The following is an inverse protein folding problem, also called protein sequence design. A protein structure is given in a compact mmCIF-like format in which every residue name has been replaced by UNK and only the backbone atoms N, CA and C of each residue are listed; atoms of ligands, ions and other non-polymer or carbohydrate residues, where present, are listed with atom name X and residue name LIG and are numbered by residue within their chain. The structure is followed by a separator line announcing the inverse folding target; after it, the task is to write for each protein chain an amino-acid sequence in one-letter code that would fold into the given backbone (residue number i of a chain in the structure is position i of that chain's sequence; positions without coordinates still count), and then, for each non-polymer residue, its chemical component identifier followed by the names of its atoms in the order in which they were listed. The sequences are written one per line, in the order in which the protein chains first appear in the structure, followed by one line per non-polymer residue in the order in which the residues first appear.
data_IF_279357441693
#
_entry.id   IF_279357441693
#
_cell.length_a   1.000
_cell.length_b   1.000
_cell.length_c   1.000
_cell.angle_alpha   90.00
_cell.angle_beta   90.00
_cell.angle_gamma   90.00
#
_symmetry.space_group_name_H-M   'P 1'
#
loop_
_entity.id
_entity.type
_entity.pdbx_description
1 polymer ?
#
# COMPACT_ATOMS: atom_id res chain seq x y z
N UNK A 1 -3.34 -11.69 22.44
CA UNK A 1 -4.94 -12.20 22.24
C UNK A 1 -5.39 -13.21 23.30
N UNK A 2 -6.76 -13.34 24.34
CA UNK A 2 -7.28 -14.39 25.24
C UNK A 2 -7.46 -15.48 24.53
N UNK A 3 -7.63 -16.99 24.62
CA UNK A 3 -8.23 -17.72 24.36
C UNK A 3 -9.26 -17.85 24.19
N UNK A 4 -10.15 -17.27 25.17
CA UNK A 4 -11.68 -16.86 25.16
C UNK A 4 -11.83 -15.93 23.85
N UNK A 5 -11.37 -14.78 23.34
CA UNK A 5 -11.44 -14.58 22.36
C UNK A 5 -11.43 -14.88 20.99
N UNK A 6 -10.50 -15.67 21.17
CA UNK A 6 -9.62 -16.33 19.97
C UNK A 6 -10.98 -17.73 19.73
N UNK A 7 -11.03 -18.40 20.53
CA UNK A 7 -12.55 -19.53 20.40
C UNK A 7 -13.75 -18.73 19.66
N UNK A 8 -14.31 -17.39 20.07
CA UNK A 8 -15.48 -16.91 20.09
C UNK A 8 -15.15 -15.77 18.54
N UNK A 9 -14.11 -15.93 17.91
CA UNK A 9 -13.45 -15.70 16.00
C UNK A 9 -14.03 -16.59 15.46
N UNK A 10 -13.52 -18.26 16.11
CA UNK A 10 -13.62 -19.23 15.35
C UNK A 10 -14.80 -20.03 15.31
N UNK A 11 -15.76 -19.38 16.02
CA UNK A 11 -17.42 -20.01 16.20
C UNK A 11 -18.21 -19.04 15.61
N UNK A 12 -17.62 -17.93 15.41
CA UNK A 12 -18.22 -16.70 14.47
C UNK A 12 -18.06 -17.32 12.83
N UNK A 13 -17.15 -17.39 12.64
CA UNK A 13 -16.18 -17.82 11.23
C UNK A 13 -16.89 -19.17 11.30
N UNK A 14 -17.00 -20.14 11.51
CA UNK A 14 -17.77 -21.43 11.28
C UNK A 14 -19.19 -20.90 10.80
N UNK A 15 -20.07 -20.02 11.71
CA UNK A 15 -21.60 -19.65 11.21
C UNK A 15 -21.45 -19.15 10.10
N UNK A 16 -20.51 -17.94 10.01
CA UNK A 16 -20.44 -17.25 8.71
C UNK A 16 -20.24 -17.95 7.47
N UNK A 17 -19.32 -19.74 7.67
CA UNK A 17 -19.12 -20.25 6.25
C UNK A 17 -20.62 -21.87 6.05
N UNK A 18 -21.44 -21.63 7.20
CA UNK A 18 -22.36 -22.08 7.00
C UNK A 18 -23.72 -21.53 6.50
N UNK A 19 -23.45 -20.23 6.93
CA UNK A 19 -24.71 -19.15 6.32
C UNK A 19 -24.02 -19.04 4.56
N UNK A 20 -22.91 -19.09 3.99
CA UNK A 20 -22.80 -19.22 2.72
C UNK A 20 -22.47 -19.78 1.88
N UNK A 21 -22.62 -21.20 2.56
CA UNK A 21 -22.80 -22.47 2.12
C UNK A 21 -24.44 -22.66 2.00
N UNK A 22 -25.22 -21.88 2.70
CA UNK A 22 -27.06 -21.64 2.66
C UNK A 22 -27.39 -20.81 1.73
N UNK A 23 -26.20 -19.64 1.17
CA UNK A 23 -26.61 -18.32 0.46
C UNK A 23 -27.55 -19.09 -0.43
N UNK A 24 -28.72 -18.09 -0.98
CA UNK A 24 -29.28 -17.89 -2.36
C UNK A 24 -28.15 -17.30 -3.36
N UNK A 25 -28.43 -17.18 -4.30
CA UNK A 25 -27.61 -16.59 -5.27
C UNK A 25 -27.78 -15.10 -5.35
N UNK A 26 -29.21 -14.53 -4.93
CA UNK A 26 -30.00 -13.75 -4.62
C UNK A 26 -29.06 -12.57 -3.66
N UNK A 27 -29.23 -13.56 -2.20
CA UNK A 27 -28.12 -13.30 -1.21
C UNK A 27 -26.95 -12.73 -1.72
N UNK A 28 -26.44 -13.96 -2.33
CA UNK A 28 -24.80 -13.99 -2.57
C UNK A 28 -24.71 -13.16 -3.31
N UNK A 29 -25.49 -11.63 -4.28
CA UNK A 29 -25.34 -10.75 -4.90
C UNK A 29 -25.41 -9.50 -3.91
N UNK A 30 -26.73 -9.31 -3.29
CA UNK A 30 -26.65 -8.35 -2.23
C UNK A 30 -24.88 -8.12 -1.45
N UNK A 31 -24.84 -9.64 -0.90
CA UNK A 31 -23.99 -9.59 -0.25
C UNK A 31 -22.48 -9.11 -0.64
N UNK A 32 -21.98 -9.40 -2.07
CA UNK A 32 -21.02 -8.54 -2.97
C UNK A 32 -21.14 -6.81 -2.97
N UNK A 33 -22.43 -6.91 -3.39
CA UNK A 33 -22.85 -5.44 -3.44
C UNK A 33 -22.72 -4.54 -2.78
N UNK A 34 -22.98 -4.92 -1.36
CA UNK A 34 -22.79 -4.21 0.17
C UNK A 34 -21.05 -4.44 0.35
N UNK A 35 -20.27 -5.58 -0.45
CA UNK A 35 -19.08 -4.91 0.42
C UNK A 35 -18.35 -4.03 -0.78
N UNK A 36 -18.66 -3.86 -2.02
CA UNK A 36 -18.16 -3.09 -3.02
C UNK A 36 -18.66 -1.72 -2.81
N UNK A 37 -19.62 -1.68 -1.93
CA UNK A 37 -19.86 -0.46 -1.96
C UNK A 37 -19.26 0.34 -0.56
N UNK A 38 -18.82 -0.43 0.83
CA UNK A 38 -18.11 0.07 1.82
C UNK A 38 -16.53 0.22 1.05
N UNK A 39 -16.56 -0.92 0.19
CA UNK A 39 -14.95 -0.46 -0.62
C UNK A 39 -14.56 1.06 -1.25
N UNK A 40 -15.78 0.87 -1.94
CA UNK A 40 -16.07 2.45 -2.42
C UNK A 40 -15.99 3.81 -1.41
N UNK A 41 -16.45 3.39 -0.76
CA UNK A 41 -16.86 4.44 0.25
C UNK A 41 -15.22 4.87 1.27
N UNK A 42 -14.16 3.63 1.51
CA UNK A 42 -13.44 3.87 1.90
C UNK A 42 -12.49 4.13 1.15
N UNK A 43 -12.32 4.03 -0.34
CA UNK A 43 -11.42 4.27 -1.05
C UNK A 43 -11.78 6.26 -1.15
N UNK A 44 -12.94 6.37 -1.13
CA UNK A 44 -13.40 8.06 -1.32
C UNK A 44 -12.46 8.45 0.18
N UNK A 45 -12.75 7.69 1.23
CA UNK A 45 -12.06 8.32 2.29
C UNK A 45 -10.48 8.49 2.62
N UNK A 46 -10.12 7.83 1.72
CA UNK A 46 -8.64 8.06 1.41
C UNK A 46 -8.12 9.14 0.14
N UNK A 47 -9.34 9.10 -0.50
CA UNK A 47 -8.72 10.74 -1.26
C UNK A 47 -9.07 12.05 -0.54
N UNK A 48 -9.62 11.69 0.56
CA UNK A 48 -9.97 12.76 1.40
C UNK A 48 -8.64 13.19 2.58
N UNK A 49 -8.04 11.80 2.66
CA UNK A 49 -6.30 11.98 3.14
C UNK A 49 -4.95 12.55 2.41
N UNK A 50 -5.48 12.35 1.08
CA UNK A 50 -4.50 12.96 0.25
C UNK A 50 -3.82 14.26 0.35
N UNK A 51 -5.23 15.03 0.71
CA UNK A 51 -5.18 16.67 0.64
C UNK A 51 -4.44 16.70 1.64
N UNK A 52 -4.30 16.05 2.98
CA UNK A 52 -3.58 16.19 4.45
C UNK A 52 -2.02 15.48 4.32
N UNK A 53 -1.62 14.75 3.26
CA UNK A 53 -0.24 14.11 2.84
C UNK A 53 0.84 15.70 3.24
N UNK A 54 0.96 15.49 4.42
CA UNK A 54 2.12 16.19 5.19
C UNK A 54 3.34 15.52 4.07
N UNK A 55 3.99 16.46 3.51
CA UNK A 55 5.10 16.34 2.72
C UNK A 55 6.62 15.19 3.59
N UNK A 56 6.82 13.75 3.68
CA UNK A 56 7.68 13.46 4.66
C UNK A 56 8.98 13.66 3.66
N UNK A 57 9.76 14.44 4.63
CA UNK A 57 10.90 14.98 4.38
C UNK A 57 11.79 14.05 4.81
N UNK A 58 12.46 12.93 4.61
CA UNK A 58 13.44 11.98 5.17
C UNK A 58 14.83 12.56 5.17
N UNK A 59 15.08 14.28 4.82
CA UNK A 59 16.50 14.65 4.97
C UNK A 59 16.84 14.71 3.55
N UNK A 60 18.28 15.09 4.00
CA UNK A 60 19.13 14.78 3.17
C UNK A 60 19.67 13.48 2.98
N UNK A 61 20.22 12.51 1.21
CA UNK A 61 20.58 11.61 1.50
C UNK A 61 22.37 11.77 1.40
N UNK A 62 22.66 11.18 2.77
CA UNK A 62 24.13 11.65 3.17
C UNK A 62 25.15 10.38 3.36
N UNK A 63 24.04 9.36 4.19
CA UNK A 63 24.28 8.03 3.83
C UNK A 63 25.27 7.02 2.12
N UNK A 64 26.04 6.79 2.49
CA UNK A 64 26.43 5.87 1.42
C UNK A 64 26.81 4.13 1.91
N UNK A 65 26.22 3.44 1.04
CA UNK A 65 26.42 2.08 1.32
C UNK A 65 27.72 1.34 0.66
N UNK A 66 28.45 0.82 1.57
CA UNK A 66 30.02 0.37 1.42
C UNK A 66 30.55 -0.77 0.38
N UNK A 67 28.95 -1.50 -0.06
CA UNK A 67 29.34 -2.70 -1.14
C UNK A 67 29.10 -1.87 -2.45
N UNK A 68 28.07 -0.94 -2.88
CA UNK A 68 27.17 -0.42 -3.96
C UNK A 68 27.71 0.85 -4.27
N UNK A 69 27.77 1.45 -3.21
CA UNK A 69 27.86 3.04 -3.14
C UNK A 69 27.05 3.53 -2.98
N UNK A 70 25.58 2.87 -3.06
CA UNK A 70 24.13 3.54 -3.19
C UNK A 70 24.29 5.16 -2.59
N UNK A 71 23.50 5.74 -2.44
CA UNK A 71 23.21 6.86 -1.46
C UNK A 71 21.91 6.52 -0.46
N UNK A 72 21.87 6.91 0.49
CA UNK A 72 20.72 6.61 1.23
C UNK A 72 20.54 7.44 2.91
N UNK A 73 19.07 7.66 3.03
CA UNK A 73 18.86 8.44 4.22
C UNK A 73 19.57 7.80 5.37
N UNK A 74 20.43 8.53 6.43
CA UNK A 74 21.11 7.90 7.84
C UNK A 74 20.14 7.71 8.84
N UNK A 75 18.68 8.45 8.58
CA UNK A 75 17.74 8.24 9.38
C UNK A 75 16.68 6.54 9.67
N UNK A 76 17.13 6.24 8.35
CA UNK A 76 16.48 5.04 7.39
C UNK A 76 17.44 3.66 8.30
N UNK A 77 18.59 3.54 8.64
CA UNK A 77 19.25 2.31 8.79
C UNK A 77 18.67 2.16 10.39
N UNK A 78 17.93 0.53 10.36
CA UNK A 78 17.69 0.17 12.17
C UNK A 78 18.48 0.15 12.60
N UNK A 79 18.20 -0.41 13.25
CA UNK A 79 19.34 -0.47 14.99
C UNK A 79 20.20 -1.82 14.44
N UNK A 80 19.88 -2.50 13.27
CA UNK A 80 20.60 -3.61 13.07
C UNK A 80 21.79 -3.53 11.99
N UNK A 81 21.57 -2.16 11.36
CA UNK A 81 22.60 -1.38 10.34
C UNK A 81 21.65 -2.03 8.85
N UNK A 82 20.93 -2.78 8.68
CA UNK A 82 20.27 -3.40 7.29
C UNK A 82 19.21 -1.57 7.47
N UNK A 83 18.81 -1.52 6.28
CA UNK A 83 18.05 -1.19 5.11
C UNK A 83 16.74 -1.96 4.49
N UNK A 84 16.04 -1.94 4.85
CA UNK A 84 14.68 -3.28 4.57
C UNK A 84 13.85 -2.42 3.61
N UNK A 85 13.42 -0.47 3.79
CA UNK A 85 12.43 0.10 2.95
C UNK A 85 12.65 1.03 3.25
N UNK A 86 13.01 2.15 1.83
CA UNK A 86 13.45 3.27 1.13
C UNK A 86 11.77 4.50 1.86
N UNK A 87 10.68 3.22 1.96
CA UNK A 87 9.75 4.25 1.87
C UNK A 87 8.79 3.74 3.22
N UNK A 88 8.69 4.68 4.41
CA UNK A 88 7.47 4.11 4.90
C UNK A 88 6.65 4.30 4.43
N UNK A 89 5.24 3.05 4.20
CA UNK A 89 4.26 2.68 3.22
C UNK A 89 3.29 3.97 3.16
N UNK A 90 3.81 5.44 3.17
CA UNK A 90 3.12 6.68 2.85
C UNK A 90 3.61 6.79 1.45
N UNK A 91 2.62 7.32 0.10
CA UNK A 91 2.57 7.54 -0.75
C UNK A 91 3.08 8.99 -1.05
N UNK A 92 4.44 8.60 -1.81
CA UNK A 92 5.41 9.84 -1.91
C UNK A 92 4.28 10.11 -3.60
N UNK A 93 4.13 11.85 -2.83
CA UNK A 93 4.04 12.72 -3.93
C UNK A 93 5.26 12.62 -5.02
N UNK A 94 5.54 12.14 -6.05
CA UNK A 94 6.47 12.57 -7.09
C UNK A 94 6.17 13.61 -8.13
N UNK A 95 7.07 15.17 -7.47
CA UNK A 95 7.05 16.23 -8.82
C UNK A 95 6.92 15.45 -10.03
N UNK A 96 5.98 16.45 -10.69
CA UNK A 96 5.66 15.95 -12.01
C UNK A 96 6.80 16.67 -12.62
N UNK A 97 7.39 15.14 -13.58
CA UNK A 97 8.59 15.63 -13.95
C UNK A 97 8.33 16.06 -15.77
N UNK A 98 8.34 17.24 -15.98
CA UNK A 98 8.05 18.45 -17.04
C UNK A 98 9.24 18.05 -17.91
N UNK A 99 10.48 17.90 -17.67
CA UNK A 99 11.62 17.41 -18.51
C UNK A 99 12.24 16.23 -17.81
N UNK A 100 11.89 14.90 -18.52
CA UNK A 100 12.91 13.77 -17.98
C UNK A 100 14.29 13.64 -18.82
N UNK A 101 14.82 13.32 -17.79
CA UNK A 101 16.47 12.96 -18.62
C UNK A 101 16.41 12.38 -19.73
N UNK A 102 16.96 13.00 -20.35
CA UNK A 102 17.38 11.82 -21.70
C UNK A 102 17.20 10.86 -21.95
N UNK A 103 18.35 10.11 -20.87
CA UNK A 103 18.13 8.65 -20.63
C UNK A 103 16.75 7.80 -20.15
N UNK A 104 15.99 8.40 -19.80
CA UNK A 104 14.40 8.12 -19.59
C UNK A 104 13.47 8.65 -20.74
N UNK A 105 14.27 9.64 -21.56
CA UNK A 105 12.96 9.16 -22.83
C UNK A 105 13.67 8.15 -23.88
N UNK A 106 14.26 7.38 -23.98
CA UNK A 106 14.56 6.53 -24.75
C UNK A 106 13.67 5.14 -24.42
N UNK A 107 13.90 5.10 -22.87
CA UNK A 107 12.21 3.87 -22.25
C UNK A 107 10.78 4.25 -22.55
N UNK A 108 10.76 6.06 -22.73
CA UNK A 108 9.52 5.97 -23.01
C UNK A 108 8.73 5.82 -24.37
N UNK A 109 10.14 6.11 -25.12
CA UNK A 109 8.96 6.11 -26.50
C UNK A 109 9.17 4.47 -27.08
N UNK A 110 10.21 3.35 -26.52
CA UNK A 110 10.05 2.18 -26.97
C UNK A 110 8.86 1.27 -26.66
N UNK A 111 8.19 1.50 -26.31
CA UNK A 111 6.93 0.93 -26.09
C UNK A 111 5.73 1.42 -27.06
N UNK A 112 6.02 1.99 -28.02
CA UNK A 112 4.97 2.38 -28.85
C UNK A 112 5.31 1.67 -30.43
N UNK A 113 5.98 0.78 -30.74
CA UNK A 113 6.05 -0.12 -31.65
C UNK A 113 5.75 -1.67 -30.69
N UNK A 114 4.08 -1.75 -30.93
CA UNK A 114 3.26 -2.89 -31.35
C UNK A 114 2.22 -2.26 -31.35
#
# INVERSE_FOLDING_TARGET
MSLSRAVSIINRNRRERENRSNETVEESFLRRSNRNEQNRAKRFCVQSEVSRLQEHSCGTMTGLFSFCLARFWEKEVNSSGTYTKCCHVKRIILPEILNPPEILKDLLTSDSLE
#
